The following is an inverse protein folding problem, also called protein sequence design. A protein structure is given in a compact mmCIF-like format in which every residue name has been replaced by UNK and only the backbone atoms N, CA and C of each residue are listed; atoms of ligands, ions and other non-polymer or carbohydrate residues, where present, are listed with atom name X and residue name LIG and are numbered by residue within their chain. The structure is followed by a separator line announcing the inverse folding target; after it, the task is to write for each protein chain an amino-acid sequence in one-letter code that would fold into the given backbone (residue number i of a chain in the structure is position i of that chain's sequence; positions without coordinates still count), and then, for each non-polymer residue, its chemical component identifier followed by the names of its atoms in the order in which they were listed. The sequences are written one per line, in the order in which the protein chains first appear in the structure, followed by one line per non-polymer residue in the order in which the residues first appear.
data_IF_272399924690
#
_entry.id   IF_272399924690
#
_cell.length_a   1.000
_cell.length_b   1.000
_cell.length_c   1.000
_cell.angle_alpha   90.00
_cell.angle_beta   90.00
_cell.angle_gamma   90.00
#
_symmetry.space_group_name_H-M   'P 1'
#
loop_
_entity.id
_entity.type
_entity.pdbx_description
1 polymer ?
#
# COMPACT_ATOMS: atom_id res chain seq x y z
N UNK A 1 3.69 -10.66 -25.91
CA UNK A 1 2.25 -10.11 -25.00
C UNK A 1 2.47 -8.72 -24.06
N UNK A 2 1.81 -8.12 -24.07
CA UNK A 2 1.49 -6.78 -23.44
C UNK A 2 1.57 -6.97 -22.48
N UNK A 3 2.26 -6.07 -21.80
CA UNK A 3 2.28 -6.35 -20.07
C UNK A 3 0.78 -5.78 -19.40
N UNK A 4 0.12 -5.76 -18.67
CA UNK A 4 -0.88 -5.86 -18.37
C UNK A 4 -0.79 -4.70 -17.12
N UNK A 5 -1.71 -3.77 -16.74
CA UNK A 5 -1.80 -2.85 -15.67
C UNK A 5 -2.94 -2.33 -15.35
N UNK A 6 -2.71 -2.33 -13.89
CA UNK A 6 -4.73 -1.50 -13.38
C UNK A 6 -4.38 -0.91 -12.33
N UNK A 7 -4.74 0.39 -12.36
CA UNK A 7 -4.18 1.39 -11.61
C UNK A 7 -5.98 1.45 -10.21
N UNK A 8 -5.31 1.38 -9.43
CA UNK A 8 -6.35 1.27 -8.23
C UNK A 8 -6.64 2.82 -7.47
N UNK A 9 -7.18 3.82 -7.63
CA UNK A 9 -6.98 4.75 -6.50
C UNK A 9 -8.39 4.86 -5.55
N UNK A 10 -7.68 4.70 -4.41
CA UNK A 10 -8.11 4.55 -3.05
C UNK A 10 -9.25 3.55 -2.71
N UNK A 11 -8.37 2.19 -3.07
CA UNK A 11 -9.11 1.40 -3.09
C UNK A 11 -9.89 0.74 -1.39
N UNK A 12 -9.52 1.01 -0.37
CA UNK A 12 -9.49 0.77 0.94
C UNK A 12 -10.56 2.43 1.09
N UNK A 13 -10.91 2.76 0.62
CA UNK A 13 -11.47 4.46 1.14
C UNK A 13 -13.04 3.82 1.54
N UNK A 14 -13.65 4.16 2.83
CA UNK A 14 -14.77 4.07 3.19
C UNK A 14 -15.11 3.02 3.27
N UNK A 15 -14.22 1.60 3.42
CA UNK A 15 -14.26 0.54 3.94
C UNK A 15 -14.74 -0.22 4.70
N UNK A 16 -15.52 -0.94 5.54
CA UNK A 16 -15.36 -1.84 6.10
C UNK A 16 -14.79 -3.12 6.47
N UNK A 17 -13.77 -3.55 7.42
CA UNK A 17 -13.05 -4.41 7.97
C UNK A 17 -12.82 -6.22 7.31
N UNK A 18 -14.38 -5.89 7.29
CA UNK A 18 -14.43 -7.65 6.26
C UNK A 18 -14.31 -7.51 4.99
N UNK A 19 -14.70 -5.93 4.64
CA UNK A 19 -14.06 -6.09 2.74
C UNK A 19 -13.33 -5.55 2.50
N UNK A 20 -12.31 -5.01 3.66
CA UNK A 20 -10.83 -4.81 3.63
C UNK A 20 -10.26 -6.11 2.80
N UNK A 21 -10.40 -6.49 3.61
CA UNK A 21 -9.54 -8.11 3.55
C UNK A 21 -10.18 -9.10 2.35
N UNK A 22 -11.10 -8.69 1.94
CA UNK A 22 -11.52 -8.95 0.51
C UNK A 22 -10.55 -8.44 -1.00
N UNK A 23 -11.13 -7.32 -0.77
CA UNK A 23 -10.52 -6.45 -1.66
C UNK A 23 -8.72 -6.55 -1.48
N UNK A 24 -8.19 -7.36 -0.71
CA UNK A 24 -6.59 -7.26 -0.44
C UNK A 24 -6.40 -8.68 -1.16
N UNK A 25 -6.96 -9.70 -1.05
CA UNK A 25 -7.25 -10.92 -1.59
C UNK A 25 -7.22 -10.40 -3.11
N UNK A 26 -7.78 -10.08 -3.53
CA UNK A 26 -8.25 -9.66 -5.07
C UNK A 26 -7.30 -9.25 -5.53
N UNK A 27 -6.19 -8.23 -5.04
CA UNK A 27 -5.35 -7.39 -4.87
C UNK A 27 -4.34 -8.01 -5.52
N UNK A 28 -3.93 -9.53 -4.22
CA UNK A 28 -3.15 -10.27 -4.24
C UNK A 28 -3.25 -10.94 -5.34
N UNK A 29 -4.06 -11.83 -5.79
CA UNK A 29 -4.56 -12.66 -6.79
C UNK A 29 -4.56 -12.55 -8.23
N UNK A 30 -4.75 -10.60 -8.43
CA UNK A 30 -4.52 -10.55 -9.67
C UNK A 30 -2.68 -10.12 -9.49
N UNK A 31 -2.01 -10.00 -8.69
CA UNK A 31 -0.41 -9.64 -8.63
C UNK A 31 -0.15 -10.98 -9.16
N UNK A 32 -0.41 -11.83 -8.65
CA UNK A 32 0.57 -13.19 -8.94
C UNK A 32 -0.23 -14.09 -10.34
N UNK A 33 -1.50 -13.66 -10.66
CA UNK A 33 -1.51 -13.96 -12.21
C UNK A 33 -0.81 -12.91 -13.02
N UNK A 34 -0.16 -11.81 -12.87
CA UNK A 34 1.14 -11.42 -13.63
C UNK A 34 0.54 -10.33 -14.12
N UNK A 35 -0.69 -9.43 -13.41
CA UNK A 35 -0.90 -8.03 -13.59
C UNK A 35 -0.02 -6.91 -12.54
N UNK A 36 0.35 -6.25 -13.33
CA UNK A 36 1.33 -5.24 -12.21
C UNK A 36 -0.23 -4.35 -12.03
N UNK A 37 0.22 -4.14 -10.70
CA UNK A 37 -1.38 -3.00 -9.69
C UNK A 37 -0.96 -2.34 -9.00
N UNK A 38 -0.86 -0.97 -9.36
CA UNK A 38 -0.75 0.27 -8.72
C UNK A 38 -1.74 0.95 -7.94
N UNK A 39 -1.34 0.71 -6.52
CA UNK A 39 -2.12 1.49 -5.37
C UNK A 39 -1.94 3.00 -4.83
N UNK A 40 -2.74 3.74 -5.00
CA UNK A 40 -3.14 4.85 -4.22
C UNK A 40 -3.83 5.05 -3.40
N UNK A 41 -3.28 5.48 -1.81
CA UNK A 41 -4.41 4.94 -1.24
C UNK A 41 -3.88 6.47 0.35
N UNK A 42 -4.77 6.83 1.36
CA UNK A 42 -4.24 7.06 2.32
C UNK A 42 -4.41 6.04 3.70
N UNK A 43 -5.22 4.67 3.32
CA UNK A 43 -4.97 3.49 4.06
C UNK A 43 -3.55 3.14 4.14
N UNK A 44 -2.96 3.67 5.18
CA UNK A 44 -1.13 2.85 5.01
C UNK A 44 -1.04 1.33 5.20
N UNK A 45 -1.61 1.02 6.53
CA UNK A 45 -1.81 0.03 6.82
C UNK A 45 -2.28 -1.12 6.18
N UNK A 46 -3.31 -0.81 5.15
CA UNK A 46 -3.87 -1.81 4.26
C UNK A 46 -3.18 -2.16 3.43
N UNK A 47 -2.65 -0.60 2.76
CA UNK A 47 -1.87 -0.74 1.38
C UNK A 47 -0.54 -1.36 1.75
N UNK A 48 -0.02 -1.38 2.81
CA UNK A 48 1.26 -1.90 3.00
C UNK A 48 1.61 -3.52 3.21
N UNK A 49 -0.04 -3.97 3.38
CA UNK A 49 -0.36 -5.46 3.93
C UNK A 49 -0.65 -6.38 2.21
N UNK A 50 -0.67 -5.32 1.36
CA UNK A 50 -0.48 -6.19 0.29
C UNK A 50 0.29 -5.59 -1.21
N UNK A 51 1.24 -4.82 -1.12
CA UNK A 51 2.09 -4.13 -1.84
C UNK A 51 3.29 -5.05 -1.84
N UNK A 52 4.47 -5.13 -2.87
CA UNK A 52 5.63 -5.40 -2.79
C UNK A 52 6.77 -4.29 -2.63
N UNK A 53 6.36 -2.98 -2.81
CA UNK A 53 7.21 -2.04 -2.83
C UNK A 53 6.25 -0.75 -2.61
N UNK A 54 6.33 0.04 -1.57
CA UNK A 54 5.76 1.55 -1.77
C UNK A 54 6.06 2.25 -1.54
N UNK A 55 5.88 4.00 -2.29
CA UNK A 55 6.57 4.96 -1.41
C UNK A 55 5.61 5.89 -1.23
N UNK A 56 6.30 6.85 -0.16
CA UNK A 56 5.64 7.80 0.90
C UNK A 56 5.82 8.72 0.27
N UNK A 57 5.26 9.49 -0.01
CA UNK A 57 4.85 10.92 -0.44
C UNK A 57 3.76 12.01 0.65
N UNK A 58 4.55 12.98 0.98
CA UNK A 58 4.70 14.00 1.79
C UNK A 58 4.88 15.53 1.16
N UNK A 59 3.99 16.48 0.83
CA UNK A 59 3.67 17.72 0.77
C UNK A 59 4.60 17.60 -0.52
N UNK A 60 4.13 16.83 -1.64
CA UNK A 60 4.48 16.92 -2.55
C UNK A 60 6.62 15.78 -2.91
N UNK A 61 6.77 15.30 -2.04
CA UNK A 61 8.56 14.80 -2.04
C UNK A 61 8.08 13.36 -1.12
N UNK A 62 8.84 12.63 -2.22
CA UNK A 62 8.84 11.44 -1.74
C UNK A 62 9.68 11.23 -0.08
N UNK A 63 9.32 10.70 0.66
CA UNK A 63 10.31 11.00 2.27
C UNK A 63 10.45 9.58 1.90
N UNK A 64 10.33 8.28 1.46
CA UNK A 64 10.45 7.22 1.72
C UNK A 64 10.23 6.35 0.62
N UNK A 65 11.03 5.09 0.35
CA UNK A 65 10.25 4.20 -0.61
C UNK A 65 10.95 2.89 -0.47
N UNK A 66 10.53 1.67 -0.45
CA UNK A 66 11.77 0.19 0.09
C UNK A 66 10.32 -0.60 0.05
N UNK A 67 10.30 -1.71 0.54
CA UNK A 67 9.43 -2.69 1.09
C UNK A 67 8.71 -2.63 2.03
N UNK A 68 7.50 -3.06 2.00
CA UNK A 68 6.54 -2.18 3.66
C UNK A 68 7.47 -2.88 5.06
N UNK A 69 8.10 -3.72 5.05
CA UNK A 69 9.11 -3.81 5.82
C UNK A 69 10.17 -2.77 6.60
N UNK A 70 10.80 -2.44 5.38
CA UNK A 70 11.71 -0.96 5.28
C UNK A 70 10.86 0.33 5.47
N UNK A 71 9.64 0.38 5.19
CA UNK A 71 8.74 1.36 5.11
C UNK A 71 8.56 1.44 6.80
N UNK A 72 8.45 0.62 7.21
CA UNK A 72 7.59 0.37 8.96
C UNK A 72 8.71 0.71 9.55
N UNK A 73 10.23 0.82 9.51
CA UNK A 73 11.02 1.38 10.15
C UNK A 73 12.06 2.69 9.82
N UNK A 74 11.30 3.14 8.75
CA UNK A 74 11.58 4.15 8.88
C UNK A 74 11.19 5.57 9.52
N UNK A 75 11.84 5.82 10.42
CA UNK A 75 11.93 7.02 11.26
C UNK A 75 10.37 7.86 11.44
N UNK A 76 11.01 9.18 9.93
CA UNK A 76 10.07 9.74 9.27
C UNK A 76 8.95 9.40 9.27
N UNK A 77 8.73 8.02 8.95
CA UNK A 77 7.57 7.87 8.40
C UNK A 77 6.49 7.44 9.52
N UNK A 78 7.33 6.53 10.57
CA UNK A 78 6.43 6.31 11.48
C UNK A 78 5.97 7.53 12.52
N UNK A 79 7.10 8.69 12.52
CA UNK A 79 6.71 10.16 13.30
C UNK A 79 5.09 10.96 12.31
N UNK A 80 5.54 10.79 11.22
CA UNK A 80 4.63 11.24 10.48
C UNK A 80 3.19 10.79 9.90
N UNK A 81 3.52 9.62 9.99
CA UNK A 81 2.24 8.57 9.88
C UNK A 81 1.71 7.56 10.26
N UNK A 82 2.11 6.90 10.69
CA UNK A 82 1.91 5.14 11.36
C UNK A 82 2.27 5.69 12.92
N UNK A 83 2.80 6.57 13.65
CA UNK A 83 3.28 6.40 14.96
C UNK A 83 3.94 5.50 15.53
N UNK A 84 4.33 5.67 16.78
CA UNK A 84 5.91 4.37 17.10
C UNK A 84 5.28 3.60 17.38
N UNK A 85 4.19 2.73 17.68
CA UNK A 85 3.48 1.61 17.92
C UNK A 85 2.98 1.24 16.77
N UNK A 86 3.07 1.46 15.86
CA UNK A 86 2.50 0.54 14.67
C UNK A 86 2.88 -0.54 14.41
N UNK A 87 2.55 -1.62 13.90
CA UNK A 87 2.48 -2.72 13.61
C UNK A 87 1.63 -3.58 12.66
N UNK A 88 2.50 -4.13 11.49
CA UNK A 88 1.62 -4.83 10.58
C UNK A 88 0.47 -5.85 10.86
#
# INVERSE_FOLDING_TARGET
NDPKFLLLDEPFAGIDPISVIEIQKIIKDLAESGIGVLITDHNVRETLGVCNDAYIINTGKVIAHGTPKKIIKDKIVREVYLGEEFKL
#
